data_IF_399741322697
#
_entry.id   IF_399741322697
#
_cell.length_a   1.000
_cell.length_b   1.000
_cell.length_c   1.000
_cell.angle_alpha   90.00
_cell.angle_beta   90.00
_cell.angle_gamma   90.00
#
_symmetry.space_group_name_H-M   'P 1'
#
loop_
_entity.id
_entity.type
_entity.pdbx_description
1 polymer ?
#
# COMPACT_ATOMS: atom_id res chain seq x y z
N UNK A 1 -36.57 -15.27 10.10
CA UNK A 1 -35.34 -14.42 9.73
C UNK A 1 -36.13 -12.51 10.18
N UNK A 2 -35.43 -11.40 11.20
CA UNK A 2 -35.91 -10.30 11.02
C UNK A 2 -34.76 -9.94 10.02
N UNK A 3 -35.24 -9.25 8.78
CA UNK A 3 -34.87 -8.30 8.11
C UNK A 3 -34.01 -7.21 9.09
N UNK A 4 -32.49 -7.55 9.04
CA UNK A 4 -31.39 -6.58 9.64
C UNK A 4 -31.60 -5.04 8.47
N UNK A 5 -32.34 -4.12 9.33
CA UNK A 5 -32.75 -2.54 8.78
C UNK A 5 -31.45 -2.28 8.13
N UNK A 6 -31.60 -2.01 7.24
CA UNK A 6 -30.02 -1.86 6.24
C UNK A 6 -29.67 -0.11 6.87
N UNK A 7 -29.01 -0.17 7.49
CA UNK A 7 -28.47 1.29 7.99
C UNK A 7 -27.97 1.99 6.82
N UNK A 8 -28.35 3.53 6.88
CA UNK A 8 -27.48 3.89 5.44
C UNK A 8 -26.64 4.05 5.58
N UNK A 9 -26.27 3.76 4.04
CA UNK A 9 -24.50 3.73 3.63
C UNK A 9 -23.61 5.03 3.74
N UNK A 10 -22.64 5.25 4.39
CA UNK A 10 -22.00 6.41 4.98
C UNK A 10 -21.77 6.94 3.58
N UNK A 11 -21.49 8.57 3.25
CA UNK A 11 -20.75 8.87 2.07
C UNK A 11 -19.86 9.81 2.41
N UNK A 12 -18.72 10.09 1.82
CA UNK A 12 -17.57 10.97 1.78
C UNK A 12 -17.40 12.10 0.99
N UNK A 13 -17.19 13.28 0.55
CA UNK A 13 -17.18 14.43 -1.06
C UNK A 13 -15.63 13.93 -0.88
N UNK A 14 -15.65 13.39 -2.22
CA UNK A 14 -13.80 13.04 -2.61
C UNK A 14 -14.08 14.14 -3.99
N UNK A 15 -12.58 14.68 -4.58
CA UNK A 15 -12.51 15.16 -5.86
C UNK A 15 -13.11 14.75 -7.10
N UNK A 16 -13.35 13.41 -6.58
CA UNK A 16 -14.32 12.05 -7.80
C UNK A 16 -15.45 12.62 -7.67
N UNK A 17 -15.70 13.00 -6.13
CA UNK A 17 -17.57 13.18 -6.18
C UNK A 17 -18.18 12.46 -4.69
N UNK A 18 -18.95 12.38 -4.68
CA UNK A 18 -19.86 11.47 -3.38
C UNK A 18 -19.25 9.99 -3.56
N UNK A 19 -18.41 9.73 -2.64
CA UNK A 19 -18.13 8.25 -2.35
C UNK A 19 -18.85 7.32 -1.24
N UNK A 20 -19.09 6.54 -1.77
CA UNK A 20 -19.93 5.73 -0.26
C UNK A 20 -18.74 5.06 0.48
N UNK A 21 -19.08 4.50 1.66
CA UNK A 21 -18.22 4.15 2.37
C UNK A 21 -18.29 2.41 2.34
N UNK A 22 -17.76 1.52 2.22
CA UNK A 22 -18.25 -0.31 2.48
C UNK A 22 -18.73 -0.10 3.79
N UNK A 23 -19.73 -1.09 4.11
CA UNK A 23 -20.14 -1.51 5.33
C UNK A 23 -19.04 -2.14 5.92
N UNK A 24 -18.77 -1.81 7.27
CA UNK A 24 -17.76 -2.87 8.37
C UNK A 24 -16.24 -2.46 7.74
N UNK A 25 -16.09 -1.29 6.75
CA UNK A 25 -14.60 -1.37 6.60
C UNK A 25 -14.75 -0.10 7.49
N UNK A 26 -13.48 0.57 7.76
CA UNK A 26 -12.75 1.66 8.77
C UNK A 26 -12.15 2.13 8.19
N UNK A 27 -12.31 3.54 7.31
CA UNK A 27 -11.78 4.49 6.35
C UNK A 27 -10.30 4.62 7.49
N UNK A 28 -9.29 4.69 6.31
CA UNK A 28 -7.95 4.61 7.01
C UNK A 28 -7.73 6.67 7.19
N UNK A 29 -7.31 7.17 8.22
CA UNK A 29 -6.95 8.76 8.37
C UNK A 29 -5.90 9.09 8.19
N UNK A 30 -6.06 10.40 8.00
CA UNK A 30 -4.55 10.84 7.68
C UNK A 30 -3.81 10.89 9.14
N UNK A 31 -4.25 10.24 9.96
CA UNK A 31 -3.58 9.83 11.30
C UNK A 31 -2.83 8.21 11.48
N UNK A 32 -3.83 7.80 11.16
CA UNK A 32 -3.71 6.34 10.91
C UNK A 32 -2.53 5.92 10.07
N UNK A 33 -2.14 7.09 8.97
CA UNK A 33 -1.43 6.93 7.86
C UNK A 33 -0.01 7.30 8.66
N UNK A 34 -0.03 8.38 9.60
CA UNK A 34 1.16 8.94 10.52
C UNK A 34 1.76 7.81 11.52
N UNK A 35 0.72 7.14 12.74
CA UNK A 35 1.44 6.06 13.49
C UNK A 35 1.94 5.28 12.68
N UNK A 36 0.99 4.87 11.47
CA UNK A 36 1.92 3.67 10.67
C UNK A 36 3.21 4.29 10.11
N UNK A 37 3.65 5.38 9.68
CA UNK A 37 4.99 5.27 10.01
C UNK A 37 5.90 5.91 10.38
N UNK A 38 5.13 6.00 11.90
CA UNK A 38 6.40 6.59 13.08
C UNK A 38 6.69 4.90 13.56
N UNK A 39 5.76 4.30 13.23
CA UNK A 39 6.35 2.52 13.99
C UNK A 39 6.64 1.99 12.99
N UNK A 40 7.58 2.45 11.86
CA UNK A 40 8.15 1.76 10.82
C UNK A 40 9.31 2.76 10.06
N UNK A 41 10.19 2.48 11.45
CA UNK A 41 11.38 3.44 11.26
C UNK A 41 12.35 2.80 10.03
N UNK A 42 12.44 1.39 10.18
CA UNK A 42 13.19 0.62 9.10
C UNK A 42 12.77 0.43 7.64
N UNK A 43 11.74 1.19 7.26
CA UNK A 43 11.46 1.67 5.87
C UNK A 43 12.45 1.46 5.03
N UNK A 44 12.98 1.21 3.63
CA UNK A 44 13.87 1.34 2.95
C UNK A 44 13.94 2.81 2.38
N UNK A 45 14.46 3.65 2.67
CA UNK A 45 14.43 5.54 1.72
C UNK A 45 14.62 5.25 0.40
N UNK A 46 15.33 4.08 -0.30
CA UNK A 46 15.07 4.59 -1.33
C UNK A 46 14.62 2.89 -2.06
N UNK A 47 14.26 2.55 -3.46
CA UNK A 47 14.38 1.43 -3.83
C UNK A 47 15.41 0.62 -3.10
N UNK A 48 15.13 -0.68 -3.03
CA UNK A 48 16.00 -1.65 -2.32
C UNK A 48 16.48 -2.01 -3.93
N UNK A 49 17.92 -2.34 -3.81
CA UNK A 49 18.31 -3.14 -5.42
C UNK A 49 17.93 -4.60 -4.47
N UNK A 50 17.62 -5.63 -6.17
CA UNK A 50 18.02 -7.29 -5.63
C UNK A 50 18.88 -7.81 -5.26
N UNK A 51 19.55 -8.24 -4.30
CA UNK A 51 20.00 -8.95 -3.89
C UNK A 51 21.35 -9.39 -4.86
N UNK A 52 20.64 -9.89 -5.61
CA UNK A 52 22.36 -10.52 -6.99
C UNK A 52 22.95 -9.41 -7.89
N UNK A 53 22.28 -8.11 -7.41
CA UNK A 53 23.15 -6.52 -7.99
C UNK A 53 24.24 -5.98 -6.64
N UNK A 54 25.21 -6.27 -6.47
CA UNK A 54 26.41 -6.13 -6.00
C UNK A 54 27.86 -6.50 -6.05
N UNK A 55 28.98 -6.21 -5.04
CA UNK A 55 30.37 -6.28 -5.25
C UNK A 55 30.51 -7.92 -5.84
N UNK A 56 29.67 -8.92 -5.59
CA UNK A 56 29.64 -10.47 -6.16
C UNK A 56 28.24 -10.53 -6.65
N UNK A 57 27.88 -9.58 -8.20
CA UNK A 57 27.08 -9.96 -8.67
C UNK A 57 27.13 -11.17 -9.56
N UNK A 58 26.59 -12.10 -9.11
CA UNK A 58 26.15 -13.55 -9.12
C UNK A 58 25.70 -13.60 -10.91
N UNK A 59 24.81 -12.68 -11.41
CA UNK A 59 23.84 -12.14 -12.62
C UNK A 59 24.84 -11.54 -13.49
N UNK A 60 25.57 -10.98 -13.06
CA UNK A 60 26.68 -10.57 -14.18
C UNK A 60 27.66 -11.01 -14.62
N UNK A 61 27.56 -12.86 -14.54
CA UNK A 61 27.91 -13.91 -15.47
C UNK A 61 27.34 -14.36 -16.10
N UNK A 62 25.95 -13.78 -16.17
CA UNK A 62 24.64 -14.14 -17.49
C UNK A 62 25.22 -12.78 -18.37
N UNK A 63 25.72 -12.34 -18.15
CA UNK A 63 25.96 -11.19 -19.41
C UNK A 63 27.17 -12.11 -20.44
N UNK A 64 26.46 -12.79 -21.03
CA UNK A 64 27.35 -13.13 -22.48
C UNK A 64 26.84 -12.10 -23.50
N UNK A 65 27.87 -11.70 -24.04
CA UNK A 65 27.62 -10.45 -25.31
C UNK A 65 27.05 -11.54 -26.37
N UNK A 66 25.65 -11.26 -26.44
CA UNK A 66 25.00 -11.65 -27.84
C UNK A 66 24.87 -10.43 -28.40
N UNK A 67 25.98 -9.98 -29.18
CA UNK A 67 25.79 -9.10 -30.44
C UNK A 67 26.28 -7.66 -29.98
#
# INVERSE_FOLDING_TARGET
MSARGSLPLQTEATPEGEETLVPGVRPITTRDRLEFLMDAPMRPRAAQKPLDIGLFDDAQRNQLDLF
#
